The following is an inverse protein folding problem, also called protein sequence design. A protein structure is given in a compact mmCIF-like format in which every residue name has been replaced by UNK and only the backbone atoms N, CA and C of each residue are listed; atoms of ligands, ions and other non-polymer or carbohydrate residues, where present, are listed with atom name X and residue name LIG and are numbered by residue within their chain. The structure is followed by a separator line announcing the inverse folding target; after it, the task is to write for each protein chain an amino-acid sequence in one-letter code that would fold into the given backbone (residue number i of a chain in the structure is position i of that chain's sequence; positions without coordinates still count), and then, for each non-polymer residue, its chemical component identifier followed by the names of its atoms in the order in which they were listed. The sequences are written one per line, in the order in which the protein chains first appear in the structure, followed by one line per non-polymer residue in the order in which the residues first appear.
data_IF_867647591353
#
_entry.id   IF_867647591353
#
_cell.length_a   1.000
_cell.length_b   1.000
_cell.length_c   1.000
_cell.angle_alpha   90.00
_cell.angle_beta   90.00
_cell.angle_gamma   90.00
#
_symmetry.space_group_name_H-M   'P 1'
#
loop_
_entity.id
_entity.type
_entity.pdbx_description
1 polymer ?
#
# COMPACT_ATOMS: atom_id res chain seq x y z
N UNK A 1 19.44 12.06 -6.95
CA UNK A 1 18.15 12.46 -5.85
C UNK A 1 17.16 11.51 -6.66
N UNK A 2 16.91 11.46 -7.46
CA UNK A 2 15.35 10.15 -7.81
C UNK A 2 15.74 8.68 -7.82
N UNK A 3 17.32 8.42 -8.15
CA UNK A 3 17.63 7.32 -8.01
C UNK A 3 17.32 6.60 -6.04
N UNK A 4 18.05 7.44 -5.06
CA UNK A 4 17.68 7.51 -3.62
C UNK A 4 16.44 7.35 -3.54
N UNK A 5 15.17 8.15 -3.58
CA UNK A 5 13.79 7.70 -3.74
C UNK A 5 13.49 6.79 -3.79
N UNK A 6 13.76 6.40 -5.56
CA UNK A 6 13.46 4.98 -5.79
C UNK A 6 14.13 3.77 -5.66
N UNK A 7 15.09 3.74 -4.66
CA UNK A 7 15.98 2.84 -4.07
C UNK A 7 15.32 2.76 -2.63
N UNK A 8 14.56 3.77 -2.06
CA UNK A 8 13.87 3.65 -0.64
C UNK A 8 12.58 3.32 -0.97
N UNK A 9 12.02 3.48 -1.97
CA UNK A 9 10.73 2.92 -1.88
C UNK A 9 10.25 1.55 -2.54
N UNK A 10 11.77 1.20 -3.27
CA UNK A 10 11.85 -0.75 -3.52
C UNK A 10 12.30 -1.50 -2.62
N UNK A 11 13.30 -0.56 -1.18
CA UNK A 11 12.87 -1.62 -0.43
C UNK A 11 11.82 -1.41 0.77
N UNK A 12 11.08 -0.54 0.52
CA UNK A 12 9.92 0.14 0.84
C UNK A 12 8.53 -1.52 0.71
N UNK A 13 8.65 -1.75 -0.48
CA UNK A 13 8.06 -3.09 -1.40
C UNK A 13 8.28 -4.12 -0.76
N UNK A 14 10.10 -4.27 -0.72
CA UNK A 14 10.12 -5.36 -0.72
C UNK A 14 9.76 -6.25 0.73
N UNK A 15 10.03 -5.17 2.01
CA UNK A 15 9.67 -5.35 3.25
C UNK A 15 7.75 -5.34 3.34
N UNK A 16 7.27 -4.29 2.56
CA UNK A 16 5.86 -4.74 2.17
C UNK A 16 5.18 -6.25 1.90
N UNK A 17 6.40 -6.63 0.68
CA UNK A 17 5.56 -7.63 -0.44
C UNK A 17 6.28 -9.20 1.26
N UNK A 18 7.19 -8.88 2.01
CA UNK A 18 7.88 -9.84 2.84
C UNK A 18 6.95 -9.90 3.77
N UNK A 19 5.95 -8.97 4.17
CA UNK A 19 5.17 -8.81 5.95
C UNK A 19 5.86 -8.52 7.02
N UNK A 20 7.42 -7.59 6.33
CA UNK A 20 7.75 -7.10 7.56
C UNK A 20 7.67 -5.98 8.29
N UNK A 21 7.96 -5.75 9.65
CA UNK A 21 7.17 -4.65 10.58
C UNK A 21 5.42 -3.80 9.60
N UNK A 22 4.59 -4.47 9.80
CA UNK A 22 3.20 -4.27 8.96
C UNK A 22 2.78 -3.54 9.47
N UNK A 23 2.91 -2.73 10.74
CA UNK A 23 2.37 -1.42 11.37
C UNK A 23 3.00 -0.59 10.28
N UNK A 24 4.05 -0.30 10.49
CA UNK A 24 4.88 0.72 9.24
C UNK A 24 4.45 0.47 7.97
N UNK A 25 5.03 -0.31 7.44
CA UNK A 25 5.15 -0.78 5.84
C UNK A 25 3.79 -1.03 5.47
N UNK A 26 3.04 -1.37 6.08
CA UNK A 26 1.25 -1.43 5.58
C UNK A 26 0.78 0.26 5.70
N UNK A 27 1.12 0.92 7.12
CA UNK A 27 0.51 1.92 6.85
C UNK A 27 1.01 3.09 6.15
N UNK A 28 2.75 3.10 5.70
CA UNK A 28 3.32 3.91 4.72
C UNK A 28 2.45 3.96 3.47
N UNK A 29 2.02 2.56 3.08
CA UNK A 29 1.51 2.13 1.84
C UNK A 29 0.22 2.39 1.52
N UNK A 30 -0.52 2.70 2.85
CA UNK A 30 -1.99 3.03 2.49
C UNK A 30 -1.78 4.31 2.93
N UNK A 31 -0.90 5.16 3.14
CA UNK A 31 -1.08 6.96 3.05
C UNK A 31 -0.45 7.10 1.77
N UNK A 32 0.43 6.64 1.07
CA UNK A 32 0.74 6.42 -0.40
C UNK A 32 -0.22 6.73 -1.41
N UNK A 33 -0.96 5.17 -0.93
CA UNK A 33 -2.12 5.31 -1.67
C UNK A 33 -3.28 6.22 -1.88
N UNK A 34 -3.52 7.16 -0.37
CA UNK A 34 -4.64 7.24 -0.29
C UNK A 34 -4.22 8.46 -0.76
N UNK A 35 -3.20 9.29 -0.42
CA UNK A 35 -2.29 10.92 -1.26
C UNK A 35 -2.54 10.58 -2.55
N UNK A 36 -2.16 9.79 -3.43
CA UNK A 36 -2.15 9.60 -4.77
C UNK A 36 -3.63 9.41 -5.54
N UNK A 37 -4.29 9.02 -4.71
CA UNK A 37 -5.77 8.78 -5.19
C UNK A 37 -6.61 9.66 -4.99
N UNK A 38 -6.50 10.47 -3.64
CA UNK A 38 -6.93 12.10 -3.49
C UNK A 38 -6.24 12.97 -4.49
N UNK A 39 -5.22 13.11 -4.40
CA UNK A 39 -4.35 13.66 -5.36
C UNK A 39 -4.40 13.89 -7.01
N UNK A 40 -4.94 13.27 -7.50
CA UNK A 40 -5.64 12.43 -8.78
C UNK A 40 -7.38 12.71 -8.59
N UNK A 41 -8.14 13.09 -7.60
CA UNK A 41 -9.06 12.90 -8.08
C UNK A 41 -10.45 14.06 -9.57
N UNK A 42 -9.25 14.89 -9.89
CA UNK A 42 -9.69 15.29 -11.17
C UNK A 42 -9.93 14.55 -12.54
N UNK A 43 -8.97 13.65 -12.21
CA UNK A 43 -8.57 12.40 -13.49
C UNK A 43 -10.44 11.28 -13.52
N UNK A 44 -11.02 11.34 -12.35
CA UNK A 44 -12.05 10.51 -12.52
C UNK A 44 -13.25 11.49 -13.21
N UNK A 45 -13.29 12.71 -13.31
CA UNK A 45 -14.25 13.51 -13.85
C UNK A 45 -14.49 13.31 -15.53
N UNK A 46 -13.21 12.58 -15.88
CA UNK A 46 -12.98 12.08 -17.37
C UNK A 46 -12.82 10.81 -17.81
N UNK A 47 -13.51 9.97 -16.96
CA UNK A 47 -13.29 8.27 -17.03
C UNK A 47 -13.26 8.09 -18.42
N UNK A 48 -13.41 8.35 -19.47
CA UNK A 48 -13.24 7.72 -20.69
C UNK A 48 -11.72 8.17 -21.09
N UNK A 49 -11.33 8.91 -20.64
CA UNK A 49 -9.76 9.35 -21.34
C UNK A 49 -8.96 8.86 -19.92
N UNK A 50 -9.69 8.28 -18.71
CA UNK A 50 -8.35 8.29 -17.58
C UNK A 50 -9.35 6.70 -16.63
N UNK A 51 -9.64 6.12 -17.58
CA UNK A 51 -10.42 4.64 -17.00
C UNK A 51 -9.52 4.20 -15.85
N UNK A 52 -8.23 3.92 -15.96
CA UNK A 52 -7.35 3.13 -15.20
C UNK A 52 -7.33 3.78 -13.58
N UNK A 53 -7.59 5.06 -13.51
CA UNK A 53 -7.22 6.02 -12.50
C UNK A 53 -8.66 5.22 -11.18
N UNK A 54 -9.49 4.72 -11.91
CA UNK A 54 -10.40 4.15 -10.96
C UNK A 54 -10.01 2.69 -10.38
N UNK A 55 -8.77 2.15 -10.59
CA UNK A 55 -8.06 1.19 -10.01
C UNK A 55 -7.87 1.67 -9.44
N UNK A 56 -7.37 2.95 -8.55
CA UNK A 56 -6.40 3.32 -7.32
C UNK A 56 -7.68 3.03 -6.08
N UNK A 57 -9.15 3.52 -6.53
CA UNK A 57 -10.40 3.17 -5.36
C UNK A 57 -10.12 1.45 -4.58
N UNK A 58 -9.82 -0.03 -5.46
CA UNK A 58 -9.61 -1.10 -5.31
C UNK A 58 -8.99 -0.99 -4.62
N UNK A 59 -7.52 -0.20 -5.25
CA UNK A 59 -6.34 -0.74 -4.44
C UNK A 59 -5.95 -0.01 -3.20
N UNK A 60 -6.67 1.33 -2.52
CA UNK A 60 -6.97 1.69 -1.63
C UNK A 60 -7.28 0.78 -0.50
N UNK A 61 -8.67 -0.01 -1.10
CA UNK A 61 -9.23 -0.72 -0.31
C UNK A 61 -8.40 -1.32 0.65
N UNK A 62 -8.26 -2.44 -0.36
CA UNK A 62 -6.87 -3.54 -0.23
C UNK A 62 -5.98 -2.85 0.64
N UNK A 63 -5.45 -1.85 0.48
CA UNK A 63 -4.34 -1.38 1.58
C UNK A 63 -4.89 -1.12 2.99
N UNK A 64 -6.13 -0.58 2.74
CA UNK A 64 -6.67 -0.10 4.27
C UNK A 64 -7.11 -1.80 4.91
N UNK A 65 -7.67 -2.54 3.87
CA UNK A 65 -7.79 -4.11 4.34
C UNK A 65 -6.68 -4.69 5.12
N UNK A 66 -5.83 -4.85 4.14
CA UNK A 66 -4.17 -5.35 4.86
C UNK A 66 -3.71 -4.47 6.03
N UNK A 67 -4.15 -2.85 6.64
CA UNK A 67 -3.20 -2.13 7.31
C UNK A 67 -4.33 -2.41 8.73
N UNK A 68 -5.48 -3.03 8.61
CA UNK A 68 -6.71 -2.95 9.90
C UNK A 68 -6.29 -4.54 10.45
N UNK A 69 -6.34 -5.27 9.17
CA UNK A 69 -6.61 -6.58 9.58
C UNK A 69 -4.84 -7.36 9.90
N UNK A 70 -3.94 -6.45 9.77
CA UNK A 70 -2.07 -6.93 9.61
C UNK A 70 -1.69 -7.56 10.61
N UNK A 71 -2.44 -8.02 11.62
CA UNK A 71 -2.17 -9.05 12.84
C UNK A 71 -3.02 -10.27 12.16
N UNK A 72 -3.64 -10.21 11.27
CA UNK A 72 -4.46 -12.10 10.66
C UNK A 72 -3.21 -12.51 9.27
N UNK A 73 -2.91 -11.34 9.38
CA UNK A 73 -2.13 -11.43 8.39
C UNK A 73 -0.42 -12.50 8.50
N UNK A 74 -0.80 -13.87 8.18
CA UNK A 74 0.38 -14.74 8.93
C UNK A 74 0.90 -15.51 7.89
N UNK A 75 1.12 -15.62 6.70
CA UNK A 75 1.06 -15.81 5.41
C UNK A 75 2.71 -14.91 5.06
N UNK A 76 3.42 -14.45 6.53
CA UNK A 76 4.84 -13.61 6.12
C UNK A 76 5.53 -13.82 7.00
N UNK A 77 6.89 -13.48 6.32
CA UNK A 77 8.13 -13.59 7.40
C UNK A 77 8.07 -12.88 8.55
N UNK A 78 7.50 -11.49 8.70
CA UNK A 78 6.94 -11.28 9.77
C UNK A 78 6.04 -11.84 10.98
N UNK A 79 5.60 -12.68 10.60
CA UNK A 79 4.45 -13.62 11.29
C UNK A 79 5.16 -14.20 13.27
N UNK A 80 3.99 -13.07 13.61
CA UNK A 80 4.21 -13.60 15.64
C UNK A 80 4.03 -14.85 15.90
N UNK A 81 5.42 -16.18 15.98
CA UNK A 81 4.65 -16.90 16.67
C UNK A 81 3.55 -16.80 17.99
N UNK A 82 2.25 -17.06 17.89
CA UNK A 82 1.59 -16.93 18.86
C UNK A 82 2.30 -18.72 19.94
N UNK A 83 2.80 -18.11 20.92
CA UNK A 83 3.30 -18.99 21.88
C UNK A 83 1.84 -19.19 22.81
N UNK A 84 0.90 -20.38 21.92
CA UNK A 84 -0.01 -21.15 22.99
C UNK A 84 0.63 -21.86 24.03
#
# INVERSE_FOLDING_TARGET
MFYVIGAAQFILILLFVTGLFKTWTYGIILLLHAISTFSTFGLYLKPFDNLLFFAAWPMLAACLALFLMRDWDTLTLGKKVSLA
#
